data_IF_377436561941
#
_entry.id   IF_377436561941
#
_cell.length_a   1.000
_cell.length_b   1.000
_cell.length_c   1.000
_cell.angle_alpha   90.00
_cell.angle_beta   90.00
_cell.angle_gamma   90.00
#
_symmetry.space_group_name_H-M   'P 1'
#
loop_
_entity.id
_entity.type
_entity.pdbx_description
1 polymer ?
#
# COMPACT_ATOMS: atom_id res chain seq x y z
N UNK A 1 -43.20 3.55 -7.12
CA UNK A 1 -42.36 2.43 -6.97
C UNK A 1 -43.30 1.79 -8.04
N UNK A 2 -44.57 1.10 -7.89
CA UNK A 2 -45.73 0.60 -9.12
C UNK A 2 -44.81 0.47 -10.58
N UNK A 3 -44.68 1.43 -10.75
CA UNK A 3 -44.87 2.08 -12.25
C UNK A 3 -43.32 1.37 -12.82
N UNK A 4 -42.15 1.26 -11.32
CA UNK A 4 -40.93 1.11 -12.35
C UNK A 4 -40.50 -0.55 -12.13
N UNK A 5 -41.54 -0.81 -11.07
CA UNK A 5 -41.65 -2.64 -11.05
C UNK A 5 -42.27 -3.43 -12.19
N UNK A 6 -43.23 -2.36 -12.42
CA UNK A 6 -44.18 -2.54 -13.32
C UNK A 6 -43.61 -3.18 -15.00
N UNK A 7 -42.66 -1.77 -15.49
CA UNK A 7 -41.74 -1.36 -16.54
C UNK A 7 -40.80 -2.55 -16.18
N UNK A 8 -39.99 -3.10 -15.42
CA UNK A 8 -38.76 -3.91 -15.51
C UNK A 8 -39.99 -5.43 -15.53
N UNK A 9 -40.85 -5.67 -15.27
CA UNK A 9 -41.41 -6.90 -16.01
C UNK A 9 -42.16 -6.57 -17.27
N UNK A 10 -42.88 -5.47 -17.72
CA UNK A 10 -43.08 -5.19 -18.90
C UNK A 10 -41.77 -5.53 -20.08
N UNK A 11 -40.41 -5.50 -19.65
CA UNK A 11 -38.95 -5.68 -20.53
C UNK A 11 -38.54 -6.71 -20.37
N UNK A 12 -38.87 -7.27 -19.40
CA UNK A 12 -38.22 -8.94 -19.09
C UNK A 12 -39.16 -10.31 -19.68
N UNK A 13 -40.93 -9.94 -19.67
CA UNK A 13 -41.68 -10.96 -19.70
C UNK A 13 -42.07 -10.59 -21.45
N UNK A 14 -41.58 -9.62 -22.17
CA UNK A 14 -42.23 -9.10 -23.59
C UNK A 14 -40.57 -9.51 -24.21
N UNK A 15 -39.61 -9.65 -24.08
CA UNK A 15 -38.41 -9.47 -24.79
C UNK A 15 -37.90 -10.85 -24.19
N UNK A 16 -37.20 -11.85 -25.40
CA UNK A 16 -36.52 -12.66 -25.56
C UNK A 16 -35.18 -12.64 -24.48
N UNK A 17 -34.37 -13.57 -23.95
CA UNK A 17 -32.96 -13.38 -23.55
C UNK A 17 -32.22 -13.37 -24.76
N UNK A 18 -31.36 -11.89 -24.12
CA UNK A 18 -30.23 -11.73 -24.99
C UNK A 18 -29.85 -10.22 -24.82
N UNK A 19 -28.78 -10.00 -25.95
CA UNK A 19 -28.19 -8.61 -25.56
C UNK A 19 -29.56 -7.10 -25.51
N UNK A 20 -29.97 -7.42 -26.73
CA UNK A 20 -31.27 -6.02 -26.64
C UNK A 20 -32.09 -6.33 -25.47
N UNK A 21 -32.39 -7.28 -24.51
CA UNK A 21 -32.65 -7.05 -23.25
C UNK A 21 -32.26 -6.75 -22.02
N UNK A 22 -30.52 -6.73 -22.37
CA UNK A 22 -30.07 -6.22 -21.10
C UNK A 22 -29.42 -4.93 -21.43
N UNK A 23 -29.46 -4.53 -22.93
CA UNK A 23 -29.26 -3.05 -23.42
C UNK A 23 -30.57 -2.18 -22.59
N UNK A 24 -31.85 -2.54 -23.14
CA UNK A 24 -32.70 -1.77 -22.41
C UNK A 24 -32.63 -2.25 -21.06
N UNK A 25 -32.52 -3.48 -20.36
CA UNK A 25 -32.46 -2.81 -18.56
C UNK A 25 -31.66 -2.34 -18.10
N UNK A 26 -30.12 -1.91 -18.47
CA UNK A 26 -28.69 -1.04 -18.78
C UNK A 26 -29.70 0.17 -18.54
N UNK A 27 -30.31 0.74 -19.86
CA UNK A 27 -30.56 2.22 -20.45
C UNK A 27 -31.79 2.57 -19.42
N UNK A 28 -32.92 1.39 -18.23
CA UNK A 28 -33.42 1.85 -17.51
C UNK A 28 -32.43 2.09 -16.20
N UNK A 29 -31.52 1.27 -16.34
CA UNK A 29 -30.87 1.65 -14.96
C UNK A 29 -30.23 2.73 -14.89
N UNK A 30 -29.71 3.56 -16.05
CA UNK A 30 -28.95 4.62 -15.91
C UNK A 30 -30.20 5.73 -16.13
N UNK A 31 -31.04 5.98 -16.81
CA UNK A 31 -32.04 6.38 -16.73
C UNK A 31 -32.74 6.89 -14.96
N UNK A 32 -33.22 5.58 -14.92
CA UNK A 32 -33.67 5.82 -13.40
C UNK A 32 -33.01 6.66 -12.31
N UNK A 33 -31.57 6.48 -12.55
CA UNK A 33 -30.70 7.43 -11.71
C UNK A 33 -31.13 9.10 -11.78
N UNK A 34 -31.97 9.02 -12.50
CA UNK A 34 -32.15 10.51 -12.91
C UNK A 34 -33.45 11.08 -12.04
N UNK A 35 -33.90 9.72 -11.45
CA UNK A 35 -35.01 9.90 -10.74
C UNK A 35 -35.15 9.61 -9.15
N UNK A 36 -34.00 8.78 -8.52
CA UNK A 36 -33.46 8.28 -7.76
C UNK A 36 -32.23 7.51 -7.81
N UNK A 37 -31.60 7.68 -6.78
CA UNK A 37 -30.21 7.15 -6.40
C UNK A 37 -30.71 5.38 -6.08
N UNK A 38 -31.84 5.10 -5.39
CA UNK A 38 -32.30 3.58 -5.12
C UNK A 38 -32.64 2.97 -6.11
N UNK A 39 -33.51 3.18 -7.11
CA UNK A 39 -33.96 2.60 -8.12
C UNK A 39 -32.50 2.00 -9.01
N UNK A 40 -31.91 2.40 -9.63
CA UNK A 40 -30.62 1.74 -10.54
C UNK A 40 -29.97 0.98 -9.34
N UNK A 41 -30.22 1.07 -7.98
CA UNK A 41 -29.55 0.17 -6.93
C UNK A 41 -30.41 -1.14 -6.99
N UNK A 42 -31.55 -0.99 -7.17
CA UNK A 42 -32.24 -1.98 -6.82
C UNK A 42 -32.37 -3.25 -8.35
N UNK A 43 -32.49 -2.60 -9.50
CA UNK A 43 -32.29 -2.72 -10.29
C UNK A 43 -31.50 -4.15 -11.17
N UNK A 44 -30.16 -3.24 -10.65
CA UNK A 44 -28.92 -3.74 -10.51
C UNK A 44 -28.39 -4.71 -9.73
N UNK A 45 -29.27 -5.17 -8.15
CA UNK A 45 -29.14 -5.97 -7.60
C UNK A 45 -30.04 -7.04 -8.47
N UNK A 46 -31.24 -7.31 -8.86
CA UNK A 46 -32.22 -7.91 -9.18
C UNK A 46 -32.02 -8.45 -10.73
N UNK A 47 -30.85 -7.78 -11.67
CA UNK A 47 -30.96 -8.10 -12.84
C UNK A 47 -29.40 -7.90 -13.65
N UNK A 48 -28.72 -8.08 -12.48
CA UNK A 48 -27.28 -7.73 -12.82
C UNK A 48 -26.65 -8.74 -13.78
N UNK A 49 -27.30 -10.13 -13.55
CA UNK A 49 -27.06 -11.34 -14.51
C UNK A 49 -27.47 -11.51 -15.77
N UNK A 50 -28.46 -10.64 -16.10
CA UNK A 50 -28.77 -9.99 -17.37
C UNK A 50 -28.11 -9.09 -18.11
N UNK A 51 -27.87 -7.95 -16.71
CA UNK A 51 -27.58 -6.60 -17.47
C UNK A 51 -25.90 -6.65 -18.03
N UNK A 52 -25.16 -7.99 -17.57
CA UNK A 52 -24.02 -8.49 -17.80
C UNK A 52 -23.80 -8.39 -19.16
N UNK A 53 -24.63 -8.91 -20.07
CA UNK A 53 -24.63 -8.89 -21.63
C UNK A 53 -24.72 -7.66 -22.19
N UNK A 54 -24.99 -6.86 -21.69
CA UNK A 54 -25.03 -5.12 -22.13
C UNK A 54 -23.61 -4.80 -22.67
N UNK A 55 -23.37 -4.35 -23.85
CA UNK A 55 -21.91 -3.92 -24.37
C UNK A 55 -21.96 -2.38 -23.34
N UNK A 56 -23.14 -1.42 -23.21
CA UNK A 56 -22.63 -0.18 -22.00
C UNK A 56 -22.30 -0.84 -20.99
N UNK A 57 -23.35 -2.40 -19.96
CA UNK A 57 -22.82 -2.32 -18.91
C UNK A 57 -21.43 -2.79 -18.75
N UNK A 58 -21.11 -3.61 -19.79
CA UNK A 58 -19.38 -4.01 -20.01
C UNK A 58 -18.26 -2.99 -20.02
N UNK A 59 -19.00 -1.80 -20.84
CA UNK A 59 -18.18 0.05 -20.95
C UNK A 59 -17.87 0.14 -19.55
N UNK A 60 -19.04 0.69 -18.68
CA UNK A 60 -19.18 1.23 -17.63
C UNK A 60 -18.05 0.38 -16.83
N UNK A 61 -18.86 -0.97 -16.92
CA UNK A 61 -17.60 -1.99 -15.91
C UNK A 61 -16.14 -2.18 -15.91
N UNK A 62 -15.46 -2.17 -17.08
CA UNK A 62 -14.25 -1.82 -17.60
C UNK A 62 -13.72 -0.33 -17.02
N UNK A 63 -14.70 0.39 -17.29
CA UNK A 63 -13.99 2.04 -17.10
C UNK A 63 -13.76 2.30 -15.73
N UNK A 64 -14.51 1.82 -14.39
CA UNK A 64 -14.92 1.98 -13.25
C UNK A 64 -13.73 0.90 -12.83
N UNK A 65 -12.90 -0.27 -13.41
CA UNK A 65 -12.02 -1.42 -13.18
C UNK A 65 -10.99 -0.46 -13.33
N UNK A 66 -10.56 -0.09 -14.72
CA UNK A 66 -9.33 0.82 -14.65
C UNK A 66 -9.13 1.69 -14.20
N UNK A 67 -10.08 2.18 -13.78
CA UNK A 67 -10.07 3.84 -12.50
C UNK A 67 -9.64 3.25 -11.37
N UNK A 68 -10.33 1.81 -10.40
CA UNK A 68 -9.94 1.36 -9.79
C UNK A 68 -8.05 0.81 -9.58
N UNK A 69 -7.94 0.31 -10.73
CA UNK A 69 -6.71 -0.61 -10.98
C UNK A 69 -5.27 0.69 -10.75
N UNK A 70 -5.58 1.71 -11.48
CA UNK A 70 -5.01 3.02 -11.58
C UNK A 70 -4.36 3.39 -10.27
N UNK A 71 -5.74 3.82 -10.13
CA UNK A 71 -5.92 4.63 -8.00
C UNK A 71 -4.88 3.47 -7.00
N UNK A 72 -5.21 2.52 -7.06
CA UNK A 72 -4.52 1.04 -6.28
C UNK A 72 -2.84 1.04 -6.62
N UNK A 73 -2.95 1.11 -7.24
CA UNK A 73 -1.94 0.91 -8.06
C UNK A 73 -0.80 2.23 -7.71
N UNK A 74 -1.26 3.63 -8.13
CA UNK A 74 -0.74 4.77 -7.64
C UNK A 74 -0.38 5.04 -6.31
N UNK A 75 -1.35 4.55 -5.22
CA UNK A 75 -1.67 4.52 -3.85
C UNK A 75 -0.53 3.32 -3.18
N UNK A 76 -0.52 2.13 -3.94
CA UNK A 76 0.55 1.35 -3.09
C UNK A 76 1.69 1.69 -3.64
N UNK A 77 2.20 2.32 -4.72
CA UNK A 77 3.35 2.59 -4.62
C UNK A 77 3.86 3.76 -3.86
N UNK A 78 2.84 4.95 -4.00
CA UNK A 78 3.13 5.88 -2.91
C UNK A 78 3.63 5.45 -1.41
N UNK A 79 3.04 4.17 -1.08
CA UNK A 79 2.92 4.00 0.31
C UNK A 79 4.39 2.80 0.32
N UNK A 80 4.30 1.68 -0.52
CA UNK A 80 5.48 1.49 -0.38
C UNK A 80 6.83 1.97 -1.09
N UNK A 81 6.98 2.97 -0.95
CA UNK A 81 7.92 4.55 -1.44
C UNK A 81 8.44 4.66 -0.36
N UNK A 82 7.31 5.13 0.00
CA UNK A 82 7.41 6.40 1.57
C UNK A 82 8.04 5.19 2.56
N UNK A 83 7.27 4.05 2.60
CA UNK A 83 8.03 3.08 3.80
C UNK A 83 9.36 2.38 3.22
N UNK A 84 9.30 2.12 2.05
CA UNK A 84 10.89 1.45 1.87
C UNK A 84 11.91 2.66 2.00
N UNK A 85 11.92 4.05 1.66
CA UNK A 85 12.46 5.29 2.00
C UNK A 85 12.83 5.29 3.20
N UNK A 86 11.93 5.23 4.32
CA UNK A 86 12.22 5.48 5.59
C UNK A 86 12.76 3.95 5.93
N UNK A 87 12.54 2.93 5.71
CA UNK A 87 13.17 2.52 6.35
C UNK A 87 14.68 2.15 5.84
N UNK A 88 14.73 2.29 4.84
CA UNK A 88 16.52 2.19 4.45
C UNK A 88 17.31 3.11 4.67
N UNK A 89 16.35 4.97 5.60
CA UNK A 89 17.35 5.84 5.85
C UNK A 89 17.51 5.27 6.76
N UNK A 90 16.31 4.42 7.98
CA UNK A 90 16.99 3.99 9.49
C UNK A 90 18.17 3.23 9.49
N UNK A 91 18.04 2.36 8.37
CA UNK A 91 19.36 1.25 8.21
C UNK A 91 20.54 1.78 7.84
N UNK A 92 20.32 2.62 6.69
CA UNK A 92 21.38 3.32 6.70
C UNK A 92 22.62 4.25 7.55
N UNK A 93 21.29 5.20 8.40
CA UNK A 93 21.65 6.34 9.68
C UNK A 93 22.67 4.74 10.86
N UNK A 94 22.03 3.66 10.28
CA UNK A 94 22.55 2.61 11.63
C UNK A 94 23.51 2.36 11.39
N UNK A 95 24.14 1.80 10.22
CA UNK A 95 25.35 1.01 9.46
C UNK A 95 26.63 2.30 9.87
N UNK A 96 26.04 3.78 9.07
CA UNK A 96 26.74 5.05 9.37
C UNK A 96 27.51 4.79 10.57
N UNK A 97 26.23 5.04 11.81
CA UNK A 97 26.60 4.95 13.18
C UNK A 97 27.79 4.04 13.68
N UNK A 98 27.89 2.98 13.34
CA UNK A 98 28.23 1.83 13.59
C UNK A 98 30.12 1.81 13.33
N UNK A 99 30.10 2.15 11.94
CA UNK A 99 31.18 2.30 11.38
C UNK A 99 32.07 3.17 11.23
N UNK A 100 31.25 5.03 12.08
CA UNK A 100 31.91 6.12 12.44
C UNK A 100 32.84 5.53 13.79
N UNK A 101 31.73 4.52 14.66
CA UNK A 101 32.50 4.39 16.01
C UNK A 101 33.72 3.18 15.96
N UNK A 102 33.77 2.07 15.12
CA UNK A 102 34.54 1.51 14.52
C UNK A 102 35.59 2.31 14.04
N UNK A 103 35.81 3.13 13.06
CA UNK A 103 36.84 4.01 12.64
C UNK A 103 37.22 4.79 13.36
N UNK A 104 36.70 5.02 14.35
CA UNK A 104 36.94 6.18 15.54
C UNK A 104 38.01 5.39 16.60
N UNK A 105 37.51 3.66 16.84
CA UNK A 105 38.21 3.10 17.69
C UNK A 105 39.85 2.58 17.04
N UNK A 106 39.56 2.21 15.43
CA UNK A 106 40.59 2.04 14.56
C UNK A 106 42.20 3.00 14.46
N UNK A 107 41.38 4.23 14.46
CA UNK A 107 42.26 5.26 14.21
C UNK A 107 42.91 5.33 15.42
N UNK A 108 42.18 5.38 16.79
CA UNK A 108 42.95 5.31 18.18
C UNK A 108 43.70 4.45 18.26
N UNK A 109 43.27 3.01 18.41
CA UNK A 109 43.91 2.12 19.00
C UNK A 109 44.65 1.06 18.30
N UNK A 110 44.42 1.06 16.63
CA UNK A 110 44.62 0.26 15.69
C UNK A 110 43.66 -0.89 15.87
N UNK A 111 44.02 -2.06 14.84
CA UNK A 111 42.80 -3.17 14.62
C UNK A 111 42.14 -3.36 15.65
N UNK A 112 40.46 -3.24 15.79
CA UNK A 112 38.91 -3.27 16.63
C UNK A 112 38.93 -5.28 16.55
N UNK A 113 39.22 -5.12 18.21
CA UNK A 113 39.07 -6.73 18.09
C UNK A 113 37.88 -6.99 18.09
N UNK A 114 37.31 -8.84 17.64
CA UNK A 114 36.39 -8.58 16.80
C UNK A 114 34.94 -8.98 17.99
N UNK A 115 35.00 -9.20 19.00
CA UNK A 115 34.11 -9.33 20.26
C UNK A 115 33.61 -7.60 20.40
N UNK A 116 34.40 -6.61 19.97
CA UNK A 116 33.95 -5.45 19.86
C UNK A 116 32.94 -4.82 18.72
N UNK A 117 33.71 -5.55 17.87
CA UNK A 117 33.26 -5.23 16.30
C UNK A 117 31.67 -6.14 16.29
N UNK A 118 31.18 -7.11 17.03
CA UNK A 118 30.38 -7.69 16.85
C UNK A 118 29.18 -6.96 17.32
N UNK A 119 29.55 -6.33 18.56
CA UNK A 119 28.77 -5.91 19.75
C UNK A 119 28.38 -4.61 18.61
N UNK A 120 29.19 -4.00 18.10
CA UNK A 120 28.84 -2.61 18.02
C UNK A 120 27.86 -2.56 16.12
N UNK A 121 28.31 -4.00 15.72
CA UNK A 121 27.70 -3.93 14.42
C UNK A 121 25.98 -4.63 14.95
N UNK A 122 26.05 -5.38 15.64
CA UNK A 122 24.49 -5.90 16.36
C UNK A 122 23.85 -5.11 16.71
N UNK A 123 24.24 -3.87 17.07
CA UNK A 123 23.54 -2.66 17.95
C UNK A 123 22.58 -1.72 16.56
N UNK A 124 21.24 -1.66 17.50
CA UNK A 124 20.06 -1.65 16.69
C UNK A 124 19.94 0.15 17.29
N UNK A 125 20.49 0.68 18.36
CA UNK A 125 19.98 1.67 18.59
C UNK A 125 21.38 3.28 18.30
N UNK A 126 20.81 3.71 16.95
CA UNK A 126 21.05 4.88 16.72
C UNK A 126 21.49 6.19 17.92
N UNK A 127 21.19 6.34 19.41
CA UNK A 127 21.41 6.66 19.91
C UNK A 127 22.27 6.12 21.26
N UNK A 128 22.66 5.09 21.03
CA UNK A 128 23.79 4.03 21.78
C UNK A 128 25.01 3.99 20.88
N UNK A 129 25.13 4.24 19.39
CA UNK A 129 26.26 4.32 18.69
C UNK A 129 26.96 5.87 18.70
N UNK A 130 25.68 7.22 18.74
CA UNK A 130 26.33 8.53 19.10
C UNK A 130 27.26 8.18 20.79
N UNK A 131 26.57 7.59 21.47
CA UNK A 131 27.07 7.81 22.68
C UNK A 131 28.41 7.16 22.78
N UNK A 132 28.84 5.62 21.96
CA UNK A 132 29.70 5.02 22.14
C UNK A 132 30.68 5.72 21.12
N UNK A 133 30.54 6.41 20.20
CA UNK A 133 31.07 7.67 19.71
C UNK A 133 31.87 8.66 20.26
N UNK A 134 30.93 8.99 21.24
CA UNK A 134 31.74 9.90 21.74
C UNK A 134 32.87 9.55 22.95
N UNK A 135 32.17 8.41 23.61
CA UNK A 135 33.20 7.69 24.52
C UNK A 135 34.23 6.94 24.24
N UNK A 136 34.75 6.37 22.95
CA UNK A 136 35.67 5.75 21.65
C UNK A 136 36.32 7.31 21.58
N UNK A 137 36.21 8.15 21.71
CA UNK A 137 37.30 9.50 21.55
C UNK A 137 37.70 10.08 22.71
N UNK A 138 37.52 9.19 23.97
CA UNK A 138 37.62 9.40 25.51
C UNK A 138 38.29 8.59 26.36
N UNK A 139 38.01 7.23 26.38
CA UNK A 139 38.47 6.37 26.86
C UNK A 139 40.04 6.27 26.71
N UNK A 140 41.01 5.62 27.06
CA UNK A 140 42.41 5.62 27.44
C UNK A 140 43.05 4.50 26.47
N UNK A 141 42.36 3.07 26.77
CA UNK A 141 42.57 2.36 25.49
C UNK A 141 41.56 1.16 25.33
N UNK A 142 41.35 0.47 24.89
CA UNK A 142 40.55 -0.58 24.13
C UNK A 142 39.76 -1.32 24.86
N UNK A 143 40.39 -1.82 26.12
CA UNK A 143 39.77 -2.58 27.20
C UNK A 143 38.72 -1.85 27.95
N UNK A 144 38.86 -0.56 28.19
CA UNK A 144 37.89 0.45 28.69
C UNK A 144 36.90 0.46 28.22
N UNK A 145 36.66 0.70 26.60
CA UNK A 145 36.16 0.60 25.81
C UNK A 145 35.24 -0.95 25.48
N UNK A 146 35.84 -2.09 25.74
CA UNK A 146 34.88 -3.16 25.93
C UNK A 146 33.94 -3.03 27.22
N UNK A 147 34.75 -2.89 28.24
CA UNK A 147 33.70 -2.84 29.46
C UNK A 147 32.56 -1.74 29.32
N UNK A 148 32.30 -0.92 28.60
CA UNK A 148 31.60 0.10 28.05
C UNK A 148 30.02 -0.98 27.58
N UNK A 149 30.50 -1.70 26.81
CA UNK A 149 29.43 -3.12 25.54
C UNK A 149 28.66 -3.97 26.75
N UNK A 150 28.87 -3.65 27.94
CA UNK A 150 28.43 -4.96 29.04
C UNK A 150 27.83 -4.05 29.98
#
# INVERSE_FOLDING_TARGET
>A
MELFDEAERALTDSMPAGPDRADLLTGMALLSGLVSKELPQRLLSRRRDIMMESVAYEMIKKEGYDEGMQQGIQQGLQQGLQQGMQQGLQEGMLTEGREMVLEALAERFGPVPRDIEEAVITMESRRQLKELLRLALRVQNIDEFRKLLT
#
